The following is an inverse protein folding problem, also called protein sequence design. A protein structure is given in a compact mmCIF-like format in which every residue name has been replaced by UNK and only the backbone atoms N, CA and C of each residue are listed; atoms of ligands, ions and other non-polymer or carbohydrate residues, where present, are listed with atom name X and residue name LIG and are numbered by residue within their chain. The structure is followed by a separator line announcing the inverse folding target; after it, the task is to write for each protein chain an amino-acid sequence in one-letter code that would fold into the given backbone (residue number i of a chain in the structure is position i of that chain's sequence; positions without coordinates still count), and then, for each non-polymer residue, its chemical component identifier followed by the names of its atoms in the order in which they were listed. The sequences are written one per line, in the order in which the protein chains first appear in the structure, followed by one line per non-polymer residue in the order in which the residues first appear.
data_IF_678947966573
#
_entry.id   IF_678947966573
#
_cell.length_a   1.000
_cell.length_b   1.000
_cell.length_c   1.000
_cell.angle_alpha   90.00
_cell.angle_beta   90.00
_cell.angle_gamma   90.00
#
_symmetry.space_group_name_H-M   'P 1'
#
loop_
_entity.id
_entity.type
_entity.pdbx_description
1 polymer ?
#
# COMPACT_ATOMS: atom_id res chain seq x y z
N UNK A 1 -21.11 29.44 -18.92
CA UNK A 1 -20.28 28.52 -20.00
C UNK A 1 -19.15 27.84 -18.90
N UNK A 2 -19.58 27.01 -18.67
CA UNK A 2 -18.65 25.71 -17.92
C UNK A 2 -17.29 25.03 -18.15
N UNK A 3 -16.32 26.19 -18.67
CA UNK A 3 -14.90 25.27 -18.51
C UNK A 3 -14.99 23.88 -18.16
N UNK A 4 -14.94 22.84 -19.20
CA UNK A 4 -14.70 21.91 -19.32
C UNK A 4 -13.23 21.57 -18.70
N UNK A 5 -12.56 21.28 -17.71
CA UNK A 5 -11.60 21.39 -17.58
C UNK A 5 -10.59 20.31 -17.68
N UNK A 6 -10.41 19.68 -19.42
CA UNK A 6 -9.88 18.82 -19.92
C UNK A 6 -8.36 18.54 -19.39
N UNK A 7 -8.20 17.42 -18.47
CA UNK A 7 -7.02 16.86 -18.21
C UNK A 7 -6.46 16.25 -19.26
N UNK A 8 -4.92 16.51 -19.65
CA UNK A 8 -4.18 16.32 -20.78
C UNK A 8 -3.95 14.77 -20.29
N UNK A 9 -4.10 13.71 -21.21
CA UNK A 9 -3.85 12.42 -20.90
C UNK A 9 -2.37 12.59 -20.33
N UNK A 10 -1.77 13.38 -21.40
CA UNK A 10 0.14 13.34 -20.54
C UNK A 10 0.38 14.29 -19.25
N UNK A 11 -0.68 14.37 -18.93
CA UNK A 11 -0.88 15.09 -17.40
C UNK A 11 -0.62 13.44 -16.14
N UNK A 12 -1.11 12.50 -17.10
CA UNK A 12 -2.16 11.38 -15.65
C UNK A 12 -0.26 10.46 -15.79
N UNK A 13 -0.52 9.84 -14.72
CA UNK A 13 0.57 8.43 -14.99
C UNK A 13 0.11 7.25 -13.93
N UNK A 14 0.44 6.12 -14.32
CA UNK A 14 0.17 5.39 -13.42
C UNK A 14 1.23 5.16 -12.81
N UNK A 15 1.42 4.15 -11.46
CA UNK A 15 2.46 3.08 -10.92
C UNK A 15 2.01 1.71 -10.11
N UNK A 16 2.49 1.05 -9.95
CA UNK A 16 2.43 -0.58 -9.82
C UNK A 16 3.21 -0.93 -8.94
N UNK A 17 2.85 -1.13 -7.73
CA UNK A 17 3.58 -1.79 -6.12
C UNK A 17 2.95 -3.12 -6.41
N UNK A 18 3.92 -3.61 -5.52
CA UNK A 18 3.98 -4.79 -5.01
C UNK A 18 4.71 -5.38 -4.17
N UNK A 19 4.49 -5.63 -3.16
CA UNK A 19 5.00 -6.33 -1.92
C UNK A 19 5.04 -8.12 -1.31
N UNK A 20 5.66 -8.41 -0.75
CA UNK A 20 5.71 -9.93 -0.32
C UNK A 20 6.17 -9.72 1.38
N UNK A 21 5.71 -10.40 1.90
CA UNK A 21 6.46 -10.57 3.70
C UNK A 21 5.97 -12.36 3.89
N UNK A 22 7.06 -13.33 4.95
CA UNK A 22 6.74 -14.42 4.92
C UNK A 22 5.81 -14.03 6.43
N UNK A 23 5.47 -14.77 6.52
CA UNK A 23 5.17 -15.06 8.17
C UNK A 23 6.17 -15.16 9.14
N UNK A 24 6.01 -14.99 10.32
CA UNK A 24 6.95 -15.34 11.30
C UNK A 24 6.32 -15.43 12.52
N UNK A 25 6.52 -16.15 13.56
CA UNK A 25 6.36 -16.29 15.05
C UNK A 25 6.42 -14.61 15.89
N UNK A 26 5.36 -14.74 17.01
CA UNK A 26 5.76 -13.06 18.29
C UNK A 26 5.89 -11.88 17.59
N UNK A 27 4.82 -12.37 16.04
CA UNK A 27 4.78 -10.81 15.27
C UNK A 27 3.34 -10.44 15.15
N UNK A 28 2.91 -9.38 15.40
CA UNK A 28 1.33 -8.91 15.25
C UNK A 28 1.58 -9.16 13.58
N UNK A 29 0.00 -9.18 13.20
CA UNK A 29 -0.44 -9.52 11.76
C UNK A 29 -1.18 -8.16 11.56
N UNK A 30 -0.42 -7.36 10.57
CA UNK A 30 -1.02 -5.64 10.80
C UNK A 30 -1.01 -5.65 9.11
N UNK A 31 -2.25 -5.22 8.61
CA UNK A 31 -2.40 -4.65 7.39
C UNK A 31 -3.36 -3.56 6.90
N UNK A 32 -2.85 -2.55 5.79
CA UNK A 32 -3.69 -1.43 6.03
C UNK A 32 -3.67 -0.90 7.10
N UNK A 33 -2.61 -0.68 8.33
CA UNK A 33 -2.78 -0.42 9.27
C UNK A 33 -3.61 -1.15 10.56
N UNK A 34 -4.37 -2.62 10.36
CA UNK A 34 -5.20 -3.03 11.10
C UNK A 34 -4.69 -3.76 11.81
N UNK A 35 -4.54 -3.98 13.07
CA UNK A 35 -3.64 -5.28 13.94
C UNK A 35 -5.23 -6.44 13.35
N UNK A 36 -4.66 -7.51 12.88
CA UNK A 36 -5.52 -8.85 12.74
C UNK A 36 -5.27 -9.96 13.76
N UNK A 37 -6.27 -10.78 14.43
CA UNK A 37 -6.17 -11.64 15.03
C UNK A 37 -5.10 -12.73 14.12
N UNK A 38 -3.98 -13.36 14.56
CA UNK A 38 -3.67 -14.45 13.92
C UNK A 38 -2.36 -15.19 14.51
N UNK A 39 -2.36 -16.21 15.06
CA UNK A 39 -1.14 -16.68 15.27
C UNK A 39 0.38 -16.53 14.91
N UNK A 40 0.69 -15.88 13.84
CA UNK A 40 1.38 -15.04 13.25
C UNK A 40 1.23 -13.71 12.47
N UNK A 41 2.47 -13.01 12.39
CA UNK A 41 2.15 -11.55 11.80
C UNK A 41 3.43 -12.33 10.94
N UNK A 42 4.07 -10.86 10.29
CA UNK A 42 4.48 -10.60 9.06
C UNK A 42 5.62 -10.30 9.40
N UNK A 43 7.09 -11.16 8.71
CA UNK A 43 8.51 -10.74 8.66
C UNK A 43 8.74 -9.67 7.94
N UNK A 44 9.47 -8.26 8.81
CA UNK A 44 10.04 -7.11 7.75
C UNK A 44 10.82 -5.96 8.86
N UNK A 45 11.70 -5.13 8.80
CA UNK A 45 11.97 -4.59 9.43
C UNK A 45 11.21 -3.10 10.12
N UNK A 46 9.86 -2.85 9.38
CA UNK A 46 9.22 -2.49 9.61
C UNK A 46 7.85 -3.10 10.81
N UNK A 47 6.81 -2.78 10.89
CA UNK A 47 5.77 -3.14 10.99
C UNK A 47 5.33 -4.12 10.22
N UNK A 48 6.08 -4.43 8.78
CA UNK A 48 5.86 -5.13 7.72
C UNK A 48 4.82 -5.29 7.46
N UNK A 49 3.67 -4.28 7.30
CA UNK A 49 2.09 -4.08 6.79
C UNK A 49 2.59 -4.04 4.98
N UNK A 50 2.46 -5.49 4.64
CA UNK A 50 2.55 -5.71 3.11
C UNK A 50 1.54 -4.89 2.28
N UNK A 51 0.34 -4.50 3.00
CA UNK A 51 -0.29 -3.60 1.62
C UNK A 51 0.21 -2.29 1.72
N UNK A 52 -0.01 -1.40 2.90
CA UNK A 52 0.83 0.28 2.73
C UNK A 52 1.87 -0.18 2.29
N UNK A 53 3.04 -0.96 2.47
CA UNK A 53 4.04 -0.92 1.39
C UNK A 53 3.92 -0.76 -0.33
N UNK A 54 2.83 -1.83 -0.38
CA UNK A 54 2.77 -1.87 -2.05
C UNK A 54 1.83 -0.98 -2.38
N UNK A 55 1.31 0.04 -1.75
CA UNK A 55 0.53 1.28 -2.08
C UNK A 55 1.46 2.59 -2.40
N UNK A 56 2.50 2.32 -1.29
CA UNK A 56 3.78 3.13 -1.24
C UNK A 56 4.54 2.98 -2.65
N UNK A 57 4.78 1.93 -2.75
CA UNK A 57 5.91 1.47 -4.20
C UNK A 57 4.61 1.90 -5.30
N UNK A 58 3.59 1.63 -5.61
CA UNK A 58 2.72 1.82 -6.58
C UNK A 58 2.71 4.00 -6.86
N UNK A 59 2.51 4.44 -5.78
CA UNK A 59 2.96 6.06 -5.81
C UNK A 59 4.26 6.37 -6.03
N UNK A 60 5.53 5.77 -5.32
CA UNK A 60 6.92 5.96 -5.58
C UNK A 60 7.31 6.07 -7.59
N UNK A 61 6.03 4.68 -8.08
CA UNK A 61 6.35 4.22 -9.17
C UNK A 61 5.91 5.04 -10.28
N UNK A 62 4.51 5.55 -10.11
CA UNK A 62 3.63 6.73 -10.89
C UNK A 62 4.76 8.08 -10.63
N UNK A 63 5.09 8.24 -10.15
CA UNK A 63 6.22 9.64 -9.84
C UNK A 63 8.13 9.46 -10.43
N UNK A 64 8.10 8.03 -10.58
CA UNK A 64 9.16 7.76 -11.09
C UNK A 64 10.59 7.71 -10.33
N UNK A 65 9.74 7.82 -8.75
CA UNK A 65 10.79 8.26 -7.15
C UNK A 65 11.39 7.12 -7.07
N UNK A 66 11.40 6.02 -7.61
CA UNK A 66 12.18 4.66 -7.73
C UNK A 66 11.34 3.63 -6.35
N UNK A 67 11.97 3.30 -5.30
CA UNK A 67 10.72 2.77 -4.53
C UNK A 67 10.77 2.48 -2.83
N UNK A 68 10.27 1.92 -1.95
CA UNK A 68 10.11 2.40 -0.60
C UNK A 68 11.73 2.03 0.09
N UNK A 69 12.35 0.86 -0.61
CA UNK A 69 13.88 0.59 -0.03
C UNK A 69 14.81 1.37 -0.27
N UNK A 70 14.66 2.25 -1.30
CA UNK A 70 15.45 3.35 -1.76
C UNK A 70 15.01 4.64 -0.45
N UNK A 71 13.98 4.59 -0.08
CA UNK A 71 13.55 5.98 0.18
C UNK A 71 13.60 5.97 1.99
N UNK A 72 13.40 4.35 2.75
CA UNK A 72 13.45 4.19 4.14
C UNK A 72 14.10 3.20 4.24
N UNK A 73 16.02 3.07 4.07
CA UNK A 73 16.86 1.86 3.61
C UNK A 73 16.28 0.41 5.21
N UNK A 74 16.27 -0.69 5.30
CA UNK A 74 16.07 -1.39 6.15
C UNK A 74 17.26 -2.02 6.78
N UNK A 75 18.61 -1.04 6.21
CA UNK A 75 19.72 -0.50 7.37
C UNK A 75 19.81 0.54 8.41
N UNK A 76 18.39 1.27 8.32
CA UNK A 76 18.83 2.73 8.73
C UNK A 76 17.81 2.22 10.15
N UNK A 77 18.31 1.85 11.24
CA UNK A 77 17.87 1.69 12.31
C UNK A 77 16.59 2.81 12.91
N UNK A 78 16.19 3.80 12.38
CA UNK A 78 15.34 5.10 12.65
C UNK A 78 14.37 4.45 11.85
N UNK A 79 14.22 3.40 11.00
CA UNK A 79 12.81 2.86 10.88
C UNK A 79 12.61 1.39 11.33
N UNK A 80 13.31 0.98 12.26
CA UNK A 80 13.07 -0.13 12.95
C UNK A 80 11.92 -0.15 13.81
N UNK A 81 10.97 -1.11 13.50
CA UNK A 81 9.83 -1.30 13.78
C UNK A 81 8.69 -0.01 13.74
N UNK A 82 9.35 0.88 12.69
CA UNK A 82 8.05 1.96 11.82
C UNK A 82 7.00 1.74 11.64
N UNK A 83 5.96 2.63 12.20
CA UNK A 83 4.49 2.35 11.26
C UNK A 83 4.38 2.76 9.76
N UNK A 84 4.04 1.64 9.20
CA UNK A 84 4.08 1.66 7.45
C UNK A 84 3.05 3.21 7.34
N UNK A 85 2.19 3.19 8.14
CA UNK A 85 1.37 3.75 7.11
C UNK A 85 1.66 5.61 7.34
N UNK A 86 2.91 5.60 7.99
CA UNK A 86 3.73 7.03 8.61
C UNK A 86 4.37 7.15 7.46
N UNK A 87 5.19 6.09 6.89
CA UNK A 87 6.10 6.03 5.65
C UNK A 87 4.97 6.08 4.24
N UNK A 88 3.89 5.79 4.24
CA UNK A 88 3.09 5.77 3.19
C UNK A 88 2.83 7.64 3.43
N UNK A 89 2.39 8.04 4.24
CA UNK A 89 2.13 9.46 4.04
C UNK A 89 3.07 10.52 4.08
N UNK A 90 4.01 9.65 4.14
CA UNK A 90 5.85 10.62 3.51
C UNK A 90 5.74 10.36 1.82
N UNK A 91 5.39 8.90 1.36
CA UNK A 91 5.55 9.38 0.11
C UNK A 91 3.99 10.30 -0.47
N UNK A 92 3.37 9.89 0.08
CA UNK A 92 1.87 10.54 -0.42
C UNK A 92 1.93 11.97 -0.31
N UNK A 93 3.55 12.97 0.43
CA UNK A 93 3.82 13.88 0.40
C UNK A 93 4.50 14.40 -0.61
N UNK A 94 5.65 13.10 -0.65
CA UNK A 94 6.95 13.35 -1.87
C UNK A 94 6.16 13.77 -2.99
N UNK A 95 4.77 12.88 -3.09
CA UNK A 95 4.01 12.67 -4.65
C UNK A 95 3.37 14.24 -4.69
N UNK A 96 3.03 15.18 -4.00
CA UNK A 96 2.78 16.55 -4.06
C UNK A 96 3.37 17.08 -4.21
N UNK A 97 4.46 17.14 -3.02
CA UNK A 97 5.81 18.03 -3.66
C UNK A 97 6.47 18.04 -4.96
N UNK A 98 6.03 16.85 -5.51
CA UNK A 98 7.04 16.94 -7.08
C UNK A 98 5.95 17.05 -8.01
N UNK A 99 4.82 18.25 -7.14
CA UNK A 99 3.54 18.63 -8.74
C UNK A 99 2.40 17.44 -9.30
N UNK A 100 2.14 16.70 -8.44
CA UNK A 100 1.33 15.56 -8.62
C UNK A 100 0.15 15.14 -7.93
N UNK A 101 -1.36 15.23 -7.66
CA UNK A 101 -2.21 14.61 -7.00
C UNK A 101 -2.54 13.49 -7.15
N UNK A 102 -2.69 12.90 -6.17
CA UNK A 102 -2.72 11.33 -6.11
C UNK A 102 -4.19 11.22 -6.45
N UNK A 103 -4.85 10.74 -7.33
CA UNK A 103 -6.73 10.51 -8.08
C UNK A 103 -7.36 9.43 -7.22
N UNK A 104 -6.48 7.89 -7.61
CA UNK A 104 -7.60 6.76 -7.51
C UNK A 104 -5.96 6.04 -6.73
N UNK A 105 -6.89 4.59 -6.18
CA UNK A 105 -5.68 3.54 -5.48
C UNK A 105 -6.62 2.34 -5.89
N UNK A 106 -6.32 1.49 -6.35
CA UNK A 106 -7.07 0.03 -6.09
C UNK A 106 -5.93 -0.75 -5.68
N UNK A 107 -5.85 -1.50 -4.75
CA UNK A 107 -5.02 -2.62 -4.36
C UNK A 107 -5.76 -3.98 -3.68
N UNK A 108 -5.00 -5.02 -4.22
CA UNK A 108 -5.57 -6.34 -3.48
C UNK A 108 -4.28 -7.44 -3.13
N UNK A 109 -4.74 -7.91 -1.98
CA UNK A 109 -3.94 -8.74 -0.98
C UNK A 109 -4.63 -10.34 -1.35
N UNK A 110 -3.10 -10.83 -1.36
CA UNK A 110 -3.43 -12.19 -1.47
C UNK A 110 -3.22 -13.06 -0.38
N UNK A 111 -3.65 -13.94 0.23
CA UNK A 111 -3.40 -14.49 1.64
C UNK A 111 -4.55 -15.68 1.78
N UNK A 112 -3.95 -16.95 2.33
CA UNK A 112 -5.24 -17.83 2.24
C UNK A 112 -5.76 -17.87 3.62
N UNK A 113 -4.85 -17.68 4.67
CA UNK A 113 -5.51 -17.19 5.82
C UNK A 113 -5.03 -16.05 6.67
N UNK A 114 -5.09 -14.77 7.51
CA UNK A 114 -6.67 -15.08 7.84
C UNK A 114 -7.83 -14.81 6.62
N UNK A 115 -8.96 -14.59 7.47
CA UNK A 115 -10.30 -14.11 6.25
C UNK A 115 -10.51 -12.50 6.67
N UNK A 116 -9.89 -11.88 5.76
CA UNK A 116 -9.53 -10.20 5.49
C UNK A 116 -10.40 -9.70 5.87
N UNK A 117 -12.17 -10.15 5.12
CA UNK A 117 -13.21 -9.88 4.55
C UNK A 117 -13.53 -8.15 5.54
N UNK A 118 -13.91 -8.89 6.81
CA UNK A 118 -14.10 -8.04 8.04
C UNK A 118 -13.50 -6.82 7.97
N UNK A 119 -12.14 -6.82 8.05
CA UNK A 119 -11.31 -5.54 7.69
C UNK A 119 -10.83 -4.75 6.85
N UNK A 120 -11.92 -5.12 5.93
CA UNK A 120 -11.36 -4.24 4.67
C UNK A 120 -11.39 -2.85 4.76
N UNK A 121 -12.94 -2.44 5.20
CA UNK A 121 -13.35 -1.26 5.24
C UNK A 121 -11.99 -0.34 5.78
N UNK A 122 -11.68 -0.77 6.98
CA UNK A 122 -11.13 -0.27 7.88
C UNK A 122 -9.68 -0.23 7.38
N UNK A 123 -9.14 -0.89 6.99
CA UNK A 123 -7.83 -0.66 5.97
C UNK A 123 -8.09 0.29 4.77
N UNK A 124 -9.25 0.69 4.29
CA UNK A 124 -9.05 1.21 3.29
C UNK A 124 -9.35 3.01 4.01
N UNK A 125 -10.25 2.83 4.79
CA UNK A 125 -9.99 4.32 6.11
C UNK A 125 -8.64 4.57 6.07
N UNK A 126 -7.90 3.91 6.84
CA UNK A 126 -6.06 4.27 7.11
C UNK A 126 -5.29 4.34 5.95
N UNK A 127 -5.70 3.62 4.83
CA UNK A 127 -4.81 3.97 3.93
C UNK A 127 -5.62 5.41 2.93
N UNK A 128 -6.52 5.57 3.14
CA UNK A 128 -6.78 7.14 2.33
C UNK A 128 -6.69 8.00 2.88
N UNK A 129 -6.70 7.89 4.42
CA UNK A 129 -6.47 9.55 5.57
C UNK A 129 -4.58 9.22 5.36
N UNK A 130 -3.84 8.24 5.42
CA UNK A 130 -2.43 8.07 5.26
C UNK A 130 -2.50 8.63 3.32
N UNK A 131 -2.91 8.60 2.80
CA UNK A 131 -2.52 8.90 1.84
C UNK A 131 -3.15 10.75 1.13
N UNK A 132 -4.23 10.89 2.49
CA UNK A 132 -5.00 12.05 2.02
C UNK A 132 -5.67 12.34 1.21
N UNK A 133 -6.41 11.62 0.83
CA UNK A 133 -7.46 11.39 -0.53
C UNK A 133 -8.86 10.84 0.50
N UNK A 134 -9.98 11.38 -0.40
CA UNK A 134 -11.29 10.76 0.16
C UNK A 134 -11.21 9.24 -0.32
N UNK A 135 -11.88 8.34 0.54
CA UNK A 135 -12.17 7.05 1.20
C UNK A 135 -12.53 6.52 -0.31
N UNK A 136 -13.65 6.79 -1.06
CA UNK A 136 -14.16 6.43 -2.22
C UNK A 136 -13.36 6.12 -3.39
N UNK A 137 -11.50 7.09 -3.23
CA UNK A 137 -10.94 6.72 -4.02
C UNK A 137 -9.92 5.50 -3.63
N UNK A 138 -10.21 4.61 -2.84
CA UNK A 138 -9.45 3.98 -2.41
C UNK A 138 -9.97 2.19 -2.67
N UNK A 139 -9.79 1.71 -3.12
CA UNK A 139 -9.76 0.07 -3.15
C UNK A 139 -9.42 -0.62 -2.58
N UNK A 140 -9.72 -1.96 -2.03
CA UNK A 140 -9.12 -2.76 -0.86
C UNK A 140 -9.91 -4.00 -1.45
N UNK A 141 -9.46 -4.70 -2.11
CA UNK A 141 -9.90 -6.05 -2.14
C UNK A 141 -9.08 -7.21 -1.57
N UNK A 142 -9.37 -8.13 -1.19
CA UNK A 142 -8.67 -9.90 -0.92
C UNK A 142 -9.14 -11.18 -1.26
N UNK A 143 -7.98 -11.99 -2.16
CA UNK A 143 -8.17 -12.85 -2.51
C UNK A 143 -7.16 -13.98 -2.00
N UNK A 144 -7.75 -15.84 -2.38
CA UNK A 144 -7.06 -16.64 -1.72
C UNK A 144 -6.18 -17.23 -3.03
N UNK A 145 -5.33 -17.60 -3.19
CA UNK A 145 -4.65 -18.21 -4.35
C UNK A 145 -5.18 -20.00 -4.16
N UNK A 146 -6.41 -20.07 -3.68
CA UNK A 146 -6.74 -21.93 -4.37
C UNK A 146 -5.87 -22.71 -3.68
N UNK A 147 -4.96 -22.79 -2.50
CA UNK A 147 -4.31 -23.50 -1.84
C UNK A 147 -2.80 -23.30 -2.83
N UNK A 148 -2.61 -23.02 -3.94
CA UNK A 148 -1.66 -22.30 -4.72
C UNK A 148 -0.39 -21.50 -4.22
N UNK A 149 0.83 -21.95 -4.19
CA UNK A 149 2.03 -20.81 -4.16
C UNK A 149 2.09 -21.45 -2.85
N UNK A 150 3.27 -19.80 -2.35
CA UNK A 150 3.69 -19.93 -0.76
C UNK A 150 2.35 -19.13 0.13
N UNK A 151 1.51 -18.41 -0.80
CA UNK A 151 0.52 -18.13 -0.10
C UNK A 151 -0.89 -19.44 0.20
N UNK A 152 -0.54 -19.48 -0.63
CA UNK A 152 -1.82 -20.71 -0.64
C UNK A 152 -1.26 -22.07 0.34
N UNK A 153 0.01 -22.08 0.80
CA UNK A 153 0.76 -23.19 1.85
C UNK A 153 0.74 -22.17 3.34
N UNK A 154 0.18 -20.96 3.08
CA UNK A 154 0.42 -19.82 4.59
C UNK A 154 1.55 -19.88 4.76
N UNK A 155 2.60 -19.48 3.79
CA UNK A 155 4.26 -19.19 4.49
C UNK A 155 3.94 -17.57 4.28
N UNK A 156 3.18 -16.75 3.25
CA UNK A 156 3.51 -15.36 3.90
C UNK A 156 2.33 -14.91 3.40
N UNK A 157 2.40 -13.61 2.87
CA UNK A 157 1.18 -12.52 2.47
C UNK A 157 1.67 -11.78 0.96
N UNK A 158 0.85 -11.41 -0.32
CA UNK A 158 1.41 -10.41 -1.13
C UNK A 158 0.06 -9.43 -0.96
N UNK A 159 0.96 -8.24 -1.58
CA UNK A 159 -0.09 -7.56 -1.78
C UNK A 159 0.25 -6.85 -3.19
N UNK A 160 -0.89 -6.11 -4.33
CA UNK A 160 -0.50 -5.25 -4.93
C UNK A 160 -1.28 -4.24 -4.97
N UNK A 161 -0.87 -2.95 -5.52
CA UNK A 161 -1.20 -1.88 -5.40
C UNK A 161 -1.39 -1.44 -7.43
N UNK A 162 -2.27 -0.32 -7.93
CA UNK A 162 -2.50 0.71 -8.75
C UNK A 162 -2.45 1.70 -8.09
N UNK A 163 -1.77 2.81 -8.61
CA UNK A 163 -2.06 4.38 -8.19
C UNK A 163 -2.02 4.86 -9.57
N UNK A 164 -3.00 5.78 -9.51
CA UNK A 164 -3.02 6.92 -10.63
C UNK A 164 -2.95 8.45 -9.87
N UNK A 165 -2.28 8.52 -10.61
CA UNK A 165 -1.55 10.40 -10.08
C UNK A 165 -1.94 11.22 -11.14
N UNK A 166 -2.43 12.44 -10.90
CA UNK A 166 -2.34 13.85 -11.91
C UNK A 166 -1.09 14.73 -11.78
N UNK A 167 -0.68 15.52 -13.08
CA UNK A 167 -0.02 16.64 -12.72
C UNK A 167 -0.73 17.29 -12.43
N UNK A 168 -0.70 18.29 -11.23
CA UNK A 168 -1.06 19.97 -11.05
C UNK A 168 -0.52 20.79 -12.07
N UNK A 169 -1.81 21.41 -12.53
CA UNK A 169 -1.38 22.64 -13.17
C UNK A 169 -1.09 23.70 -12.61
#
# INVERSE_FOLDING_TARGET
MTEQNHVSPAAMRIGLGMDVHAFAPNRKLILGGVEIPHHQGLLGHSDADVLAHAVADALLGAIRGGDIGKLFPDTDPAYEGADSLKLLAAVANLVREQGFSIVDIDCVIAAQAPKLSPYRDQMRENLAAACGIPVENLGVKATTTEHLGFEGREEGISAQAVALVCRCS
#
